data_IF_540639816806
#
_entry.id   IF_540639816806
#
_cell.length_a   1.000
_cell.length_b   1.000
_cell.length_c   1.000
_cell.angle_alpha   90.00
_cell.angle_beta   90.00
_cell.angle_gamma   90.00
#
_symmetry.space_group_name_H-M   'P 1'
#
loop_
_entity.id
_entity.type
_entity.pdbx_description
1 polymer ?
#
# COMPACT_ATOMS: atom_id res chain seq x y z
N UNK A 1 3.29 1.86 -1.09
CA UNK A 1 3.78 3.08 -2.52
C UNK A 1 3.76 2.57 -3.73
N UNK A 2 3.80 3.58 -4.96
CA UNK A 2 3.20 3.52 -5.99
C UNK A 2 4.51 2.20 -6.87
N UNK A 3 5.73 1.74 -6.24
CA UNK A 3 6.77 1.49 -6.52
C UNK A 3 6.19 -0.13 -5.86
N UNK A 4 5.13 -0.59 -5.24
CA UNK A 4 5.28 -1.78 -4.93
C UNK A 4 5.78 -1.67 -3.00
N UNK A 5 6.76 -0.70 -2.83
CA UNK A 5 7.51 -1.06 -1.37
C UNK A 5 5.79 -0.27 0.11
N UNK A 6 6.10 -1.00 1.07
CA UNK A 6 5.98 -1.16 2.20
C UNK A 6 6.31 0.16 2.87
N UNK A 7 5.73 1.13 3.24
CA UNK A 7 6.22 2.12 4.19
C UNK A 7 6.75 2.21 5.55
N UNK A 8 6.28 1.27 5.83
CA UNK A 8 7.06 0.20 6.68
C UNK A 8 7.92 -0.61 6.65
N UNK A 9 8.96 -0.83 6.02
CA UNK A 9 9.90 -1.64 5.69
C UNK A 9 11.10 -1.58 6.40
N UNK A 10 11.30 -1.75 7.54
CA UNK A 10 12.46 -1.46 8.28
C UNK A 10 13.66 -2.42 7.89
N UNK A 11 13.78 -3.31 7.08
CA UNK A 11 14.89 -3.73 6.70
C UNK A 11 15.98 -2.58 6.32
N UNK A 12 17.17 -2.93 7.04
CA UNK A 12 18.98 -2.04 6.97
C UNK A 12 19.00 -2.32 5.83
N UNK A 13 19.75 -0.92 5.32
CA UNK A 13 20.20 -1.53 3.69
C UNK A 13 21.62 -2.33 3.45
N UNK A 14 22.15 -2.28 4.43
CA UNK A 14 22.86 -3.48 4.22
C UNK A 14 22.33 -4.73 3.66
N UNK A 15 21.49 -5.36 4.50
CA UNK A 15 20.77 -6.24 4.03
C UNK A 15 20.21 -6.45 2.36
N UNK A 16 19.30 -4.98 2.35
CA UNK A 16 18.74 -5.08 0.45
C UNK A 16 19.93 -4.80 -0.32
N UNK A 17 20.59 -4.27 0.34
CA UNK A 17 21.96 -4.09 -0.99
C UNK A 17 22.16 -5.66 -1.13
N UNK A 18 22.84 -6.09 -0.42
CA UNK A 18 23.57 -7.87 0.01
C UNK A 18 22.43 -8.41 -1.50
N UNK A 19 21.27 -8.42 -0.98
CA UNK A 19 20.39 -9.38 -2.01
C UNK A 19 20.17 -8.91 -3.57
N UNK A 20 20.11 -7.21 -3.44
CA UNK A 20 20.48 -6.55 -4.57
C UNK A 20 21.72 -7.21 -5.78
N UNK A 21 23.41 -7.36 -4.72
CA UNK A 21 24.57 -7.55 -5.59
C UNK A 21 24.47 -9.16 -5.75
N UNK A 22 22.99 -9.89 -4.91
CA UNK A 22 23.71 -11.47 -4.77
C UNK A 22 22.40 -11.88 -6.34
N UNK A 23 21.66 -10.76 -6.52
CA UNK A 23 20.21 -10.91 -7.88
C UNK A 23 21.57 -10.19 -9.34
N UNK A 24 22.47 -9.65 -8.94
CA UNK A 24 23.07 -8.69 -9.99
C UNK A 24 24.23 -10.15 -10.56
N UNK A 25 24.81 -10.58 -9.57
CA UNK A 25 25.36 -12.20 -9.26
C UNK A 25 24.92 -13.02 -10.39
N UNK A 26 23.81 -13.16 -9.94
CA UNK A 26 23.07 -14.17 -9.81
C UNK A 26 22.61 -14.39 -12.22
N UNK A 27 22.35 -13.10 -12.25
CA UNK A 27 22.37 -12.79 -13.31
C UNK A 27 23.50 -12.36 -14.63
N UNK A 28 24.47 -12.95 -14.23
CA UNK A 28 26.03 -12.97 -14.67
C UNK A 28 26.62 -11.58 -15.11
N UNK A 29 25.69 -10.52 -14.09
CA UNK A 29 26.70 -9.50 -14.26
C UNK A 29 27.61 -9.12 -13.38
N UNK A 30 28.73 -8.23 -13.91
CA UNK A 30 29.84 -7.77 -12.38
C UNK A 30 29.34 -7.27 -11.34
N UNK A 31 29.72 -7.36 -10.30
CA UNK A 31 29.16 -6.20 -9.04
C UNK A 31 29.73 -4.96 -9.14
N UNK A 32 29.13 -4.09 -10.01
CA UNK A 32 29.62 -2.56 -10.21
C UNK A 32 28.33 -1.60 -10.07
N UNK A 33 28.30 -0.82 -9.76
CA UNK A 33 27.29 0.14 -9.46
C UNK A 33 26.75 0.37 -10.76
N UNK A 34 27.33 0.33 -11.60
CA UNK A 34 26.79 1.10 -13.44
C UNK A 34 25.83 -0.68 -13.43
N UNK A 35 26.62 -1.61 -13.14
CA UNK A 35 25.47 -2.56 -13.23
C UNK A 35 24.65 -3.44 -12.79
N UNK A 36 24.25 -2.67 -11.19
CA UNK A 36 23.77 -2.32 -10.57
C UNK A 36 22.48 -1.60 -11.31
N UNK A 37 23.15 -0.34 -11.71
CA UNK A 37 21.60 0.18 -11.74
C UNK A 37 20.97 0.25 -12.85
N UNK A 38 21.99 -0.86 -14.44
CA UNK A 38 21.33 -0.82 -15.49
C UNK A 38 20.05 -2.15 -15.08
N UNK A 39 20.50 -3.07 -13.91
CA UNK A 39 19.92 -4.12 -13.81
C UNK A 39 18.70 -3.74 -13.25
N UNK A 40 18.40 -2.70 -11.91
CA UNK A 40 17.61 -2.09 -11.79
C UNK A 40 16.11 -1.59 -12.57
N UNK A 41 17.33 -0.55 -13.89
CA UNK A 41 16.86 -0.14 -14.99
C UNK A 41 15.78 -1.08 -15.77
N UNK A 42 16.26 -2.15 -16.26
CA UNK A 42 15.75 -3.33 -17.11
C UNK A 42 14.59 -4.08 -16.10
N UNK A 43 15.10 -4.05 -15.05
CA UNK A 43 13.69 -5.12 -14.47
C UNK A 43 12.84 -4.32 -13.10
N UNK A 44 13.02 -3.13 -13.54
CA UNK A 44 11.97 -2.30 -12.10
C UNK A 44 10.51 -2.56 -12.26
N UNK A 45 10.11 -3.39 -13.20
CA UNK A 45 8.31 -3.82 -13.10
C UNK A 45 8.54 -5.54 -12.38
N UNK A 46 9.36 -5.82 -12.74
CA UNK A 46 9.56 -7.38 -12.06
C UNK A 46 10.07 -6.91 -10.42
N UNK A 47 10.88 -6.27 -10.60
CA UNK A 47 10.83 -5.66 -8.72
C UNK A 47 10.17 -5.82 -7.97
N UNK A 48 9.20 -4.34 -8.86
CA UNK A 48 7.81 -3.60 -8.16
C UNK A 48 7.27 -4.91 -7.74
N UNK A 49 7.17 -6.08 -8.36
CA UNK A 49 6.02 -6.71 -8.35
C UNK A 49 6.66 -7.65 -7.04
N UNK A 50 7.13 -7.93 -7.03
CA UNK A 50 7.86 -9.13 -6.49
C UNK A 50 8.35 -8.28 -4.73
N UNK A 51 8.59 -7.23 -4.90
CA UNK A 51 8.29 -6.54 -3.44
C UNK A 51 6.84 -5.79 -2.99
N UNK A 52 6.18 -6.18 -4.26
CA UNK A 52 4.79 -6.20 -3.75
C UNK A 52 4.31 -7.13 -3.17
N UNK A 53 4.16 -8.23 -3.86
CA UNK A 53 4.36 -9.65 -3.26
C UNK A 53 4.91 -9.97 -2.01
N UNK A 54 6.07 -9.89 -1.62
CA UNK A 54 6.82 -9.79 0.04
C UNK A 54 5.89 -9.61 0.77
N UNK A 55 5.58 -7.99 0.11
CA UNK A 55 4.60 -6.92 1.15
C UNK A 55 3.13 -7.61 2.29
N UNK A 56 2.99 -8.04 0.82
CA UNK A 56 1.60 -8.63 1.19
C UNK A 56 1.76 -9.91 1.79
N UNK A 57 2.71 -10.37 1.65
CA UNK A 57 2.95 -11.89 2.53
C UNK A 57 3.46 -11.96 3.31
N UNK A 58 4.41 -10.96 4.17
CA UNK A 58 4.95 -10.82 5.14
C UNK A 58 4.88 -9.62 5.64
N UNK A 59 4.22 -8.39 5.15
CA UNK A 59 4.16 -7.02 6.33
C UNK A 59 2.81 -6.69 6.31
N UNK A 60 1.99 -7.10 5.45
CA UNK A 60 0.19 -6.62 5.37
C UNK A 60 -0.60 -7.76 4.60
N UNK A 61 -0.78 -8.95 6.11
CA UNK A 61 -1.59 -10.07 5.38
C UNK A 61 -3.33 -9.69 5.34
N UNK A 62 -3.55 -8.46 5.54
CA UNK A 62 -4.61 -7.54 5.42
C UNK A 62 -5.31 -7.04 3.94
N UNK A 63 -4.16 -7.59 3.48
CA UNK A 63 -4.55 -7.25 1.57
C UNK A 63 -4.33 -8.32 0.55
N UNK A 64 -5.45 -9.11 -0.09
CA UNK A 64 -5.99 -8.15 -0.45
C UNK A 64 -6.84 -8.14 0.35
N UNK A 65 -7.94 -6.92 0.26
CA UNK A 65 -9.08 -6.76 1.68
C UNK A 65 -10.20 -7.27 1.25
N UNK A 66 -10.58 -8.23 1.08
CA UNK A 66 -11.47 -9.34 0.75
C UNK A 66 -12.62 -9.23 1.27
N UNK A 67 -12.89 -8.74 2.63
CA UNK A 67 -14.20 -7.88 2.94
C UNK A 67 -14.72 -6.83 1.98
N UNK A 68 -16.36 -6.73 1.54
CA UNK A 68 -16.26 -6.20 0.53
C UNK A 68 -16.77 -4.50 1.45
N UNK A 69 -16.25 -3.73 0.75
CA UNK A 69 -16.92 -2.01 1.07
C UNK A 69 -17.85 -1.91 1.72
N UNK A 70 -18.59 -2.32 1.49
CA UNK A 70 -20.40 -2.36 2.10
C UNK A 70 -19.93 -2.81 3.61
N UNK A 71 -19.62 -4.22 3.68
CA UNK A 71 -19.05 -4.71 5.14
C UNK A 71 -18.43 -3.71 6.25
N UNK A 72 -19.56 -3.31 6.94
CA UNK A 72 -19.18 -2.35 8.18
C UNK A 72 -18.15 -2.78 8.74
N UNK A 73 -17.79 -3.97 8.61
CA UNK A 73 -16.67 -4.89 9.59
C UNK A 73 -16.82 -4.65 11.23
N UNK A 74 -15.47 -4.21 11.93
CA UNK A 74 -15.55 -3.91 12.97
C UNK A 74 -15.31 -2.55 13.22
N UNK A 75 -16.21 -1.60 12.24
CA UNK A 75 -16.39 -0.01 12.58
C UNK A 75 -17.57 0.06 13.04
N UNK A 76 -17.86 0.52 14.12
CA UNK A 76 -18.91 1.30 14.51
C UNK A 76 -20.39 1.90 13.42
N UNK A 77 -21.49 1.40 13.43
CA UNK A 77 -21.86 2.20 12.48
C UNK A 77 -22.31 4.18 12.98
N UNK A 78 -21.94 4.85 11.73
CA UNK A 78 -21.98 6.35 11.94
C UNK A 78 -23.12 7.18 12.33
N UNK A 79 -22.68 7.68 13.42
CA UNK A 79 -24.35 8.65 13.75
C UNK A 79 -24.69 9.58 12.90
N UNK A 80 -23.63 10.23 12.42
CA UNK A 80 -24.39 11.53 11.28
C UNK A 80 -23.37 11.13 9.90
N UNK A 81 -23.61 11.63 8.54
CA UNK A 81 -23.06 11.66 7.39
C UNK A 81 -23.22 12.67 7.19
N UNK A 82 -22.26 13.76 6.38
CA UNK A 82 -22.21 14.86 6.18
C UNK A 82 -21.92 14.80 4.57
N UNK A 83 -23.47 15.70 4.07
CA UNK A 83 -23.67 15.44 2.61
C UNK A 83 -23.33 16.81 1.91
N UNK A 84 -22.22 17.41 1.52
CA UNK A 84 -22.12 18.55 0.15
C UNK A 84 -22.18 18.58 -1.04
N UNK A 85 -23.35 19.31 -1.60
CA UNK A 85 -23.16 20.11 -2.74
C UNK A 85 -22.81 21.27 -3.24
N UNK A 86 -22.18 21.66 -4.26
CA UNK A 86 -21.77 22.73 -4.62
C UNK A 86 -21.38 23.64 -4.08
N UNK A 87 -22.32 24.10 -2.80
CA UNK A 87 -23.21 25.57 -2.22
C UNK A 87 -23.04 24.90 -0.89
N UNK A 88 -23.76 24.44 -0.28
CA UNK A 88 -23.70 24.15 1.08
C UNK A 88 -23.40 22.66 1.84
N UNK A 89 -23.42 22.69 2.70
CA UNK A 89 -22.88 20.85 3.46
C UNK A 89 -23.92 20.90 4.33
N UNK A 90 -24.56 20.02 5.04
CA UNK A 90 -25.24 19.66 6.05
C UNK A 90 -25.07 17.95 6.25
N UNK A 91 -25.50 17.87 7.56
CA UNK A 91 -24.92 17.37 8.37
C UNK A 91 -26.44 16.32 9.14
N UNK A 92 -26.30 15.04 8.53
CA UNK A 92 -27.87 14.22 8.41
C UNK A 92 -27.64 13.41 8.97
N UNK A 93 -28.52 13.24 10.53
CA UNK A 93 -28.56 11.90 11.62
C UNK A 93 -29.06 10.73 10.74
N UNK A 94 -28.25 9.48 10.34
CA UNK A 94 -28.56 8.27 9.90
C UNK A 94 -28.65 7.43 11.03
N UNK A 95 -28.19 7.64 12.08
CA UNK A 95 -28.43 6.30 13.55
C UNK A 95 -28.26 7.29 14.63
N UNK A 96 -29.28 7.35 15.52
CA UNK A 96 -28.67 7.88 16.70
C UNK A 96 -28.02 6.83 17.29
N UNK A 97 -28.27 5.69 17.19
CA UNK A 97 -26.96 5.00 18.55
C UNK A 97 -26.06 5.13 17.86
N UNK A 98 -25.42 5.51 16.27
CA UNK A 98 -23.82 5.20 15.60
C UNK A 98 -23.42 6.43 16.63
N UNK A 99 -22.09 6.10 16.25
CA UNK A 99 -21.02 7.19 16.33
C UNK A 99 -20.16 7.91 15.59
N UNK A 100 -19.78 9.51 15.71
CA UNK A 100 -18.69 9.95 15.14
C UNK A 100 -19.74 10.55 13.76
N UNK A 101 -18.94 11.30 12.86
CA UNK A 101 -19.54 11.95 11.69
C UNK A 101 -18.48 11.19 10.52
N UNK A 102 -19.12 10.67 9.28
CA UNK A 102 -18.49 10.16 7.85
C UNK A 102 -18.85 11.18 6.70
N UNK A 103 -18.07 11.90 6.18
CA UNK A 103 -17.85 12.21 4.74
C UNK A 103 -18.45 11.78 3.64
N UNK A 104 -19.89 11.63 3.15
CA UNK A 104 -19.86 11.23 1.51
C UNK A 104 -19.54 12.61 0.85
N UNK A 105 -18.80 12.26 0.28
CA UNK A 105 -18.83 13.19 -1.18
C UNK A 105 -19.24 12.89 -2.31
N UNK A 106 -20.59 13.51 -3.10
CA UNK A 106 -20.95 13.53 -4.21
C UNK A 106 -20.38 14.20 -5.54
#
# INVERSE_FOLDING_TARGET
>A
MADGRAFTDYRPRCMVNSELLADVYNNSMVRSSYESRMFLQENAEKLMERNRTTMLGNLAPCAPCARPFADQGTMYPQQYVVKCDGVSCEKIEVNPNGLGTSTRIY
#
